data_IF_030551842902
#
_entry.id   IF_030551842902
#
_cell.length_a   1.000
_cell.length_b   1.000
_cell.length_c   1.000
_cell.angle_alpha   90.00
_cell.angle_beta   90.00
_cell.angle_gamma   90.00
#
_symmetry.space_group_name_H-M   'P 1'
#
loop_
_entity.id
_entity.type
_entity.pdbx_description
1 polymer ?
#
# COMPACT_ATOMS: atom_id res chain seq x y z
N UNK A 1 -33.67 24.29 -44.80
CA UNK A 1 -32.91 23.91 -45.68
C UNK A 1 -32.83 22.35 -44.81
N UNK A 2 -32.63 21.08 -45.32
CA UNK A 2 -32.02 19.83 -44.81
C UNK A 2 -30.42 20.04 -43.96
N UNK A 3 -29.87 19.99 -42.84
CA UNK A 3 -29.03 19.98 -42.44
C UNK A 3 -27.60 18.96 -43.20
N UNK A 4 -26.79 18.95 -43.41
CA UNK A 4 -25.91 18.77 -44.07
C UNK A 4 -25.25 17.82 -44.13
N UNK A 5 -25.40 16.97 -43.05
CA UNK A 5 -25.22 15.41 -42.01
C UNK A 5 -26.30 14.84 -42.48
N UNK A 6 -27.08 15.28 -43.38
CA UNK A 6 -28.42 14.21 -44.14
C UNK A 6 -27.61 13.77 -45.31
N UNK A 7 -26.64 14.55 -46.29
CA UNK A 7 -25.85 14.17 -47.17
C UNK A 7 -24.70 13.39 -46.86
N UNK A 8 -24.38 12.80 -45.68
CA UNK A 8 -23.75 11.58 -45.54
C UNK A 8 -23.69 10.55 -45.89
N UNK A 9 -23.01 10.00 -46.31
CA UNK A 9 -22.82 8.75 -47.43
C UNK A 9 -21.22 7.89 -47.21
N UNK A 10 -21.48 6.57 -47.19
CA UNK A 10 -20.26 5.14 -47.35
C UNK A 10 -19.45 5.83 -48.04
N UNK A 11 -18.22 5.24 -48.07
CA UNK A 11 -17.88 5.55 -49.30
C UNK A 11 -17.07 4.61 -50.27
N UNK A 12 -17.20 3.43 -48.83
CA UNK A 12 -16.56 1.78 -49.45
C UNK A 12 -18.09 0.71 -49.41
N UNK A 13 -18.03 0.18 -50.32
CA UNK A 13 -18.84 -1.35 -49.98
C UNK A 13 -18.41 -2.30 -48.97
N UNK A 14 -19.71 -2.69 -48.06
CA UNK A 14 -20.07 -3.44 -46.81
C UNK A 14 -19.95 -4.51 -46.67
N UNK A 15 -19.20 -5.29 -45.67
CA UNK A 15 -19.70 -6.37 -44.58
C UNK A 15 -20.69 -6.52 -44.01
N UNK A 16 -21.84 -7.35 -43.29
CA UNK A 16 -22.92 -6.79 -43.06
C UNK A 16 -22.63 -6.88 -41.35
N UNK A 17 -23.01 -5.67 -40.41
CA UNK A 17 -22.85 -5.23 -39.33
C UNK A 17 -23.77 -4.80 -38.76
N UNK A 18 -25.03 -4.76 -39.07
CA UNK A 18 -26.47 -4.29 -38.07
C UNK A 18 -26.43 -4.93 -36.92
N UNK A 19 -26.17 -5.94 -36.05
CA UNK A 19 -26.42 -6.64 -34.90
C UNK A 19 -26.32 -5.77 -33.83
N UNK A 20 -25.49 -4.72 -33.93
CA UNK A 20 -24.76 -4.00 -32.04
C UNK A 20 -24.87 -3.19 -31.92
N UNK A 21 -25.55 -1.91 -33.08
CA UNK A 21 -25.40 -1.08 -33.27
C UNK A 21 -26.31 0.32 -32.18
N UNK A 22 -25.57 1.03 -31.33
CA UNK A 22 -26.56 1.61 -30.01
C UNK A 22 -27.50 2.58 -30.36
N UNK A 23 -28.37 2.40 -29.74
CA UNK A 23 -29.46 3.37 -29.60
C UNK A 23 -29.29 4.80 -30.60
N UNK A 24 -28.29 5.26 -29.73
CA UNK A 24 -27.60 6.73 -30.89
C UNK A 24 -27.74 5.95 -32.80
N UNK A 25 -27.66 5.21 -33.19
CA UNK A 25 -27.56 4.53 -34.84
C UNK A 25 -29.07 4.59 -35.05
N UNK A 26 -30.24 3.80 -34.50
CA UNK A 26 -31.77 4.11 -34.80
C UNK A 26 -32.14 5.28 -35.13
N UNK A 27 -31.77 6.34 -33.68
CA UNK A 27 -31.98 8.00 -33.78
C UNK A 27 -31.19 8.37 -34.95
N UNK A 28 -30.36 8.41 -35.86
CA UNK A 28 -29.45 8.79 -36.46
C UNK A 28 -30.14 8.09 -38.13
N UNK A 29 -30.28 6.98 -38.23
CA UNK A 29 -31.01 6.41 -39.10
C UNK A 29 -32.33 6.88 -39.33
N UNK A 30 -33.54 7.39 -38.16
CA UNK A 30 -34.41 8.10 -38.57
C UNK A 30 -34.84 9.06 -38.90
N UNK A 31 -33.15 10.03 -38.48
CA UNK A 31 -33.69 11.68 -38.18
C UNK A 31 -32.62 11.82 -39.70
N UNK A 32 -31.45 10.84 -39.63
CA UNK A 32 -30.07 11.72 -40.56
C UNK A 32 -30.13 10.49 -42.11
N UNK A 33 -30.87 9.50 -41.86
CA UNK A 33 -31.30 8.65 -43.12
C UNK A 33 -29.72 7.87 -42.82
N UNK A 34 -29.96 6.00 -43.89
CA UNK A 34 -28.96 5.44 -43.50
C UNK A 34 -27.35 5.60 -43.88
N UNK A 35 -27.40 6.48 -44.91
CA UNK A 35 -25.93 6.97 -45.13
C UNK A 35 -25.10 7.73 -44.32
N UNK A 36 -25.89 8.22 -43.06
CA UNK A 36 -25.66 9.04 -41.89
C UNK A 36 -25.25 7.85 -41.13
N UNK A 37 -25.25 6.97 -40.82
CA UNK A 37 -24.94 5.72 -39.46
C UNK A 37 -23.51 4.85 -40.49
N UNK A 38 -23.77 4.62 -41.90
CA UNK A 38 -23.17 3.88 -42.06
C UNK A 38 -21.56 4.80 -42.42
N UNK A 39 -21.90 6.15 -42.93
CA UNK A 39 -20.53 7.12 -42.58
C UNK A 39 -19.84 6.75 -40.85
N UNK A 40 -20.73 7.26 -40.05
CA UNK A 40 -20.25 6.87 -38.81
C UNK A 40 -19.49 5.57 -37.93
N UNK A 41 -20.19 4.49 -39.13
CA UNK A 41 -19.76 3.30 -38.76
C UNK A 41 -18.08 3.05 -39.71
N UNK A 42 -18.13 3.87 -40.97
CA UNK A 42 -16.52 3.91 -41.79
C UNK A 42 -15.90 4.94 -40.93
N UNK A 43 -15.96 5.45 -39.82
CA UNK A 43 -15.12 6.27 -39.61
C UNK A 43 -14.96 5.79 -37.94
N UNK A 44 -15.51 4.79 -37.70
CA UNK A 44 -15.22 4.33 -36.61
C UNK A 44 -14.39 2.92 -36.55
N UNK A 45 -14.49 2.42 -38.04
CA UNK A 45 -13.67 1.55 -38.23
C UNK A 45 -12.12 2.52 -38.26
N UNK A 46 -12.56 3.54 -39.04
CA UNK A 46 -11.34 3.97 -39.91
C UNK A 46 -9.94 4.14 -38.60
N UNK A 47 -10.91 4.68 -37.20
CA UNK A 47 -10.48 5.24 -36.17
C UNK A 47 -9.55 4.20 -35.68
N UNK A 48 -10.34 2.98 -35.44
CA UNK A 48 -10.02 1.29 -34.80
C UNK A 48 -8.74 1.23 -35.70
N UNK A 49 -8.94 1.12 -36.82
CA UNK A 49 -7.14 0.84 -37.49
C UNK A 49 -6.46 1.83 -37.29
N UNK A 50 -6.57 2.90 -37.38
CA UNK A 50 -5.13 3.99 -37.02
C UNK A 50 -5.12 3.86 -36.01
N UNK A 51 -5.54 3.39 -34.12
CA UNK A 51 -5.16 3.60 -33.34
C UNK A 51 -4.35 2.35 -33.29
N UNK A 52 -4.77 1.31 -34.01
CA UNK A 52 -3.76 0.02 -33.67
C UNK A 52 -2.93 -0.09 -34.83
N UNK A 53 -2.23 0.78 -35.71
CA UNK A 53 -1.10 0.96 -36.58
C UNK A 53 0.00 2.14 -36.18
N UNK A 54 -0.96 3.59 -35.21
CA UNK A 54 0.06 3.74 -34.87
C UNK A 54 0.50 3.43 -32.99
N UNK A 55 -0.43 2.87 -32.39
CA UNK A 55 0.17 2.68 -31.43
C UNK A 55 -0.11 0.91 -30.80
N UNK A 56 1.87 0.24 -31.53
CA UNK A 56 1.44 -1.23 -31.33
C UNK A 56 1.76 -1.89 -30.35
N UNK A 57 1.86 -1.22 -28.91
CA UNK A 57 2.32 -1.34 -27.95
C UNK A 57 0.58 -2.09 -27.28
N UNK A 58 -0.31 -1.83 -28.01
CA UNK A 58 -1.73 -2.56 -27.71
C UNK A 58 -1.96 -3.91 -29.06
N UNK A 59 -0.91 -5.06 -28.10
CA UNK A 59 -0.66 -6.45 -28.32
C UNK A 59 -2.21 -6.87 -28.33
N UNK A 60 -3.18 -6.91 -29.82
CA UNK A 60 -4.45 -7.35 -29.66
C UNK A 60 -4.96 -8.57 -30.07
N UNK A 61 -5.18 -9.35 -29.28
CA UNK A 61 -6.26 -10.17 -29.55
C UNK A 61 -7.59 -9.72 -30.48
N UNK A 62 -8.35 -10.60 -31.48
CA UNK A 62 -9.13 -10.40 -31.79
C UNK A 62 -10.20 -10.00 -31.08
N UNK A 63 -10.78 -10.07 -30.00
CA UNK A 63 -11.46 -9.60 -28.83
C UNK A 63 -11.51 -8.16 -28.95
N UNK A 64 -9.87 -7.87 -28.50
CA UNK A 64 -10.05 -6.34 -28.18
C UNK A 64 -9.97 -5.46 -29.47
N UNK A 65 -9.55 -5.67 -30.31
CA UNK A 65 -9.83 -4.53 -31.40
C UNK A 65 -11.63 -4.47 -31.82
N UNK A 66 -12.43 -5.54 -31.49
CA UNK A 66 -14.18 -5.50 -31.30
C UNK A 66 -14.23 -4.49 -30.72
N UNK A 67 -13.53 -4.60 -29.58
CA UNK A 67 -14.07 -3.60 -28.36
C UNK A 67 -14.05 -2.15 -28.35
N UNK A 68 -12.23 -2.07 -29.06
CA UNK A 68 -12.23 -0.68 -29.85
C UNK A 68 -13.27 -0.28 -30.91
N UNK A 69 -13.12 -0.78 -31.59
CA UNK A 69 -14.13 -0.44 -32.86
C UNK A 69 -15.17 -0.08 -32.56
N UNK A 70 -15.86 -0.98 -31.55
CA UNK A 70 -17.27 -0.75 -30.49
C UNK A 70 -16.77 0.64 -29.85
N UNK A 71 -16.46 0.84 -29.42
CA UNK A 71 -15.93 2.46 -28.73
C UNK A 71 -15.77 3.55 -29.67
N UNK A 72 -15.26 3.13 -31.10
CA UNK A 72 -14.84 4.36 -31.65
C UNK A 72 -15.87 4.51 -32.63
N UNK A 73 -16.97 3.34 -33.16
CA UNK A 73 -18.05 3.86 -33.81
C UNK A 73 -19.34 4.60 -32.91
N UNK A 74 -19.45 3.97 -31.67
CA UNK A 74 -20.28 4.71 -30.51
C UNK A 74 -19.75 6.15 -30.91
N UNK A 75 -18.51 6.30 -30.85
CA UNK A 75 -17.93 8.14 -30.16
C UNK A 75 -18.35 8.75 -31.63
N UNK A 76 -18.42 8.28 -33.12
CA UNK A 76 -18.50 9.01 -34.00
C UNK A 76 -19.56 8.78 -34.22
N UNK A 77 -20.57 7.91 -34.01
CA UNK A 77 -22.20 8.04 -33.79
C UNK A 77 -22.67 9.38 -33.08
N UNK A 78 -21.87 9.53 -31.67
CA UNK A 78 -22.46 10.38 -30.90
C UNK A 78 -22.28 12.10 -31.28
N UNK A 79 -20.59 11.86 -31.83
CA UNK A 79 -20.18 13.11 -32.27
C UNK A 79 -21.25 13.71 -33.24
N UNK A 80 -21.74 12.93 -34.25
CA UNK A 80 -22.67 12.71 -35.22
C UNK A 80 -23.77 13.49 -34.72
N UNK A 81 -24.33 13.11 -33.92
CA UNK A 81 -25.68 13.14 -32.82
C UNK A 81 -25.77 15.04 -32.83
N UNK A 82 -24.27 15.51 -32.17
CA UNK A 82 -23.96 16.30 -31.94
C UNK A 82 -24.13 17.62 -32.64
N UNK A 83 -23.20 17.41 -33.79
CA UNK A 83 -22.98 17.89 -34.69
C UNK A 83 -24.31 18.49 -35.86
N UNK A 84 -25.15 17.65 -36.01
CA UNK A 84 -26.74 17.14 -36.28
C UNK A 84 -27.43 17.86 -34.99
N UNK A 85 -27.27 18.74 -34.07
CA UNK A 85 -28.06 19.25 -32.81
C UNK A 85 -28.96 18.43 -32.33
N UNK A 86 -28.92 17.25 -32.80
CA UNK A 86 -30.30 15.97 -31.95
C UNK A 86 -29.99 15.46 -30.75
N UNK A 87 -28.43 15.36 -30.39
CA UNK A 87 -28.17 15.17 -29.05
C UNK A 87 -29.28 15.58 -28.14
N UNK A 88 -29.88 14.79 -26.84
CA UNK A 88 -30.55 15.40 -26.04
C UNK A 88 -29.29 16.07 -25.10
N UNK A 89 -30.52 17.15 -24.29
CA UNK A 89 -29.76 18.09 -23.62
C UNK A 89 -28.78 17.13 -22.40
N UNK A 90 -29.53 15.84 -21.77
CA UNK A 90 -28.39 15.68 -20.55
C UNK A 90 -27.83 13.98 -21.01
N UNK A 91 -27.63 14.32 -22.44
CA UNK A 91 -26.59 12.58 -22.98
C UNK A 91 -25.50 13.03 -22.37
N UNK A 92 -24.82 12.16 -21.61
CA UNK A 92 -23.80 12.11 -21.24
C UNK A 92 -22.58 12.10 -22.88
N UNK A 93 -21.60 12.83 -22.78
CA UNK A 93 -20.97 12.78 -23.66
C UNK A 93 -20.13 11.44 -23.83
N UNK A 94 -20.17 11.25 -22.62
CA UNK A 94 -19.23 9.43 -22.29
C UNK A 94 -20.24 8.44 -22.46
N UNK A 95 -19.59 7.34 -23.27
CA UNK A 95 -20.33 6.01 -23.20
C UNK A 95 -19.82 4.53 -22.72
N UNK A 96 -20.73 4.02 -22.49
CA UNK A 96 -20.54 3.24 -21.63
C UNK A 96 -18.86 2.73 -22.17
N UNK A 97 -18.65 2.14 -23.31
CA UNK A 97 -17.76 1.94 -24.27
C UNK A 97 -16.16 2.58 -23.63
N UNK A 98 -16.22 3.54 -23.47
CA UNK A 98 -15.06 4.78 -22.99
C UNK A 98 -15.00 3.89 -21.77
N UNK A 99 -15.54 3.99 -20.90
CA UNK A 99 -14.94 3.22 -19.37
C UNK A 99 -14.22 2.01 -19.98
N UNK A 100 -15.12 1.33 -20.19
CA UNK A 100 -14.62 -0.17 -20.56
C UNK A 100 -13.30 -0.02 -21.18
N UNK A 101 -12.79 0.48 -22.12
CA UNK A 101 -11.75 0.54 -22.74
C UNK A 101 -10.33 0.97 -21.70
N UNK A 102 -10.80 2.25 -20.99
CA UNK A 102 -10.17 2.75 -19.77
C UNK A 102 -10.08 2.06 -18.52
N UNK A 103 -11.04 1.41 -18.41
CA UNK A 103 -10.67 -0.19 -17.14
C UNK A 103 -9.93 -1.29 -17.99
N UNK A 104 -9.97 -1.56 -19.27
CA UNK A 104 -9.17 -2.60 -19.63
C UNK A 104 -7.48 -1.97 -19.46
N UNK A 105 -7.20 -0.41 -19.92
CA UNK A 105 -5.75 -0.35 -19.63
C UNK A 105 -5.42 -0.65 -18.57
N UNK A 106 -6.30 0.09 -17.43
CA UNK A 106 -5.67 -0.05 -15.60
C UNK A 106 -5.26 -1.50 -15.58
N UNK A 107 -6.41 -2.40 -15.87
CA UNK A 107 -5.89 -4.03 -15.28
C UNK A 107 -4.56 -4.25 -15.75
N UNK A 108 -4.78 -3.94 -17.36
CA UNK A 108 -3.58 -4.29 -17.84
C UNK A 108 -2.29 -4.12 -17.41
N UNK A 109 -1.96 -2.65 -16.55
CA UNK A 109 -1.07 -1.96 -15.89
C UNK A 109 -0.19 -0.98 -17.09
N UNK A 110 -0.84 -0.60 -17.93
CA UNK A 110 -0.69 0.37 -19.31
C UNK A 110 -0.39 1.72 -18.30
N UNK A 111 0.45 2.89 -18.70
CA UNK A 111 0.22 4.12 -18.35
C UNK A 111 -0.71 4.86 -19.03
N UNK A 112 -1.34 5.92 -18.56
CA UNK A 112 -2.16 6.49 -18.23
C UNK A 112 -1.91 7.71 -19.59
N UNK A 113 -0.44 7.96 -20.36
CA UNK A 113 -0.43 8.46 -21.02
C UNK A 113 -0.27 7.98 -22.46
N UNK A 114 -0.27 6.87 -22.28
CA UNK A 114 -0.67 5.18 -23.49
C UNK A 114 -2.50 5.28 -23.74
N UNK A 115 -3.36 5.71 -22.60
CA UNK A 115 -4.62 6.12 -23.12
C UNK A 115 -5.40 7.25 -23.15
N UNK A 116 -4.47 8.60 -23.38
CA UNK A 116 -4.40 9.75 -23.68
C UNK A 116 -3.90 9.91 -25.14
N UNK A 117 -2.73 9.11 -24.92
CA UNK A 117 -2.53 9.08 -26.59
C UNK A 117 -3.62 8.27 -27.56
N UNK A 118 -4.03 7.34 -27.13
CA UNK A 118 -5.32 6.39 -28.17
C UNK A 118 -6.38 7.28 -28.17
N UNK A 119 -6.71 8.58 -27.50
CA UNK A 119 -7.69 8.92 -27.52
C UNK A 119 -7.21 10.28 -28.50
N UNK A 120 -5.85 10.95 -28.19
CA UNK A 120 -5.82 11.81 -29.31
C UNK A 120 -5.95 11.22 -30.61
N UNK A 121 -5.27 9.96 -31.23
CA UNK A 121 -5.35 9.45 -31.94
C UNK A 121 -6.45 9.02 -33.21
N UNK A 122 -7.55 8.54 -31.96
CA UNK A 122 -9.08 8.70 -32.84
C UNK A 122 -9.81 9.73 -32.44
N UNK A 123 -9.40 10.98 -31.98
CA UNK A 123 -10.05 12.26 -32.27
C UNK A 123 -9.26 12.90 -33.38
N UNK A 124 -8.15 12.85 -33.54
CA UNK A 124 -7.61 13.14 -35.20
C UNK A 124 -8.42 12.73 -35.70
N UNK A 125 -8.61 11.38 -36.22
CA UNK A 125 -9.46 10.57 -37.50
C UNK A 125 -11.03 11.57 -37.79
N UNK A 126 -11.55 11.57 -36.55
CA UNK A 126 -12.66 11.94 -36.33
C UNK A 126 -12.75 13.17 -36.70
N UNK A 127 -12.17 14.18 -36.06
CA UNK A 127 -12.10 15.36 -36.30
C UNK A 127 -12.14 15.75 -38.51
N UNK A 128 -11.03 15.12 -38.76
CA UNK A 128 -10.35 15.16 -39.89
C UNK A 128 -11.71 15.00 -40.95
N UNK A 129 -12.24 13.52 -40.54
CA UNK A 129 -13.69 12.93 -40.86
C UNK A 129 -14.86 14.27 -41.22
N UNK A 130 -14.97 14.21 -39.96
CA UNK A 130 -16.20 15.54 -39.95
C UNK A 130 -16.02 17.03 -40.73
N UNK A 131 -14.88 17.40 -40.81
CA UNK A 131 -14.66 18.50 -41.29
C UNK A 131 -14.13 18.43 -43.01
N UNK A 132 -14.10 17.49 -42.90
CA UNK A 132 -13.56 17.02 -44.87
C UNK A 132 -15.13 16.95 -45.26
N UNK A 133 -16.11 16.32 -44.27
CA UNK A 133 -17.31 16.23 -44.65
C UNK A 133 -18.16 17.72 -45.36
N UNK A 134 -17.92 18.71 -44.30
CA UNK A 134 -18.52 19.62 -43.90
C UNK A 134 -18.12 20.65 -44.46
N UNK A 135 -16.64 20.56 -44.75
CA UNK A 135 -16.58 21.16 -46.25
C UNK A 135 -16.92 21.23 -48.20
N UNK A 136 -17.20 19.44 -47.91
CA UNK A 136 -18.11 18.93 -49.00
C UNK A 136 -19.13 19.47 -49.51
N UNK A 137 -20.08 19.33 -48.16
CA UNK A 137 -21.41 19.36 -48.41
C UNK A 137 -22.07 20.63 -47.62
N UNK A 138 -21.27 21.61 -47.33
CA UNK A 138 -21.92 22.76 -46.67
C UNK A 138 -21.78 23.96 -47.80
N UNK A 139 -22.65 24.75 -48.39
CA UNK A 139 -22.22 26.10 -49.16
C UNK A 139 -21.29 26.83 -48.43
N UNK A 140 -20.17 27.41 -49.99
CA UNK A 140 -19.43 28.27 -49.12
C UNK A 140 -19.86 29.26 -48.71
N UNK A 141 -20.89 30.09 -48.67
CA UNK A 141 -21.12 31.56 -47.85
C UNK A 141 -21.30 30.80 -46.19
N UNK A 142 -21.43 29.50 -46.22
CA UNK A 142 -21.34 29.44 -44.93
C UNK A 142 -20.40 27.85 -44.66
N UNK A 143 -19.68 27.71 -45.14
CA UNK A 143 -18.40 27.17 -44.66
C UNK A 143 -18.01 27.14 -43.83
N UNK A 144 -17.25 28.59 -43.11
CA UNK A 144 -16.03 28.84 -42.18
C UNK A 144 -16.74 28.84 -40.59
N UNK A 145 -18.57 29.48 -41.03
CA UNK A 145 -18.82 29.22 -39.59
C UNK A 145 -18.96 28.08 -39.33
N UNK A 146 -19.85 26.80 -40.26
CA UNK A 146 -19.91 25.30 -39.74
C UNK A 146 -18.47 24.81 -39.18
N UNK A 147 -17.38 25.33 -40.00
CA UNK A 147 -15.92 24.73 -39.90
C UNK A 147 -15.93 25.11 -38.50
N UNK A 148 -16.14 26.25 -37.93
CA UNK A 148 -15.80 26.71 -36.39
C UNK A 148 -16.25 26.27 -35.49
N UNK A 149 -18.23 25.84 -36.04
CA UNK A 149 -18.76 25.46 -35.05
C UNK A 149 -18.44 24.37 -34.49
N UNK A 150 -18.05 23.22 -35.58
CA UNK A 150 -17.73 21.53 -35.28
C UNK A 150 -16.67 21.50 -34.65
N UNK A 151 -15.51 22.54 -34.86
CA UNK A 151 -14.62 22.32 -34.04
C UNK A 151 -14.51 22.84 -32.96
N UNK A 152 -15.13 23.65 -32.71
CA UNK A 152 -15.55 24.07 -31.27
C UNK A 152 -16.50 22.97 -30.29
N UNK A 153 -17.37 22.05 -31.02
CA UNK A 153 -18.48 21.23 -30.78
C UNK A 153 -16.96 19.92 -30.29
N UNK A 154 -16.22 19.48 -31.60
CA UNK A 154 -15.02 18.21 -31.00
C UNK A 154 -14.36 18.56 -29.42
N UNK A 155 -13.44 20.00 -29.59
CA UNK A 155 -12.90 20.08 -28.83
C UNK A 155 -13.76 19.57 -27.58
N UNK A 156 -15.18 20.14 -27.14
CA UNK A 156 -15.64 19.99 -26.20
C UNK A 156 -15.65 18.79 -26.06
N UNK A 157 -16.41 17.25 -26.92
CA UNK A 157 -16.32 16.30 -27.08
C UNK A 157 -14.92 15.59 -26.23
N UNK A 158 -13.71 15.80 -27.08
CA UNK A 158 -12.32 15.95 -26.53
C UNK A 158 -11.97 16.07 -24.74
N UNK A 159 -12.48 17.24 -24.77
CA UNK A 159 -12.09 17.51 -23.29
C UNK A 159 -13.05 16.86 -22.44
N UNK A 160 -14.70 16.78 -22.49
CA UNK A 160 -15.04 15.53 -21.54
C UNK A 160 -14.72 14.07 -21.74
N UNK A 161 -14.39 13.25 -22.91
CA UNK A 161 -14.00 12.36 -23.19
C UNK A 161 -12.67 11.95 -22.31
N UNK A 162 -11.73 12.55 -22.69
CA UNK A 162 -10.43 12.66 -21.63
C UNK A 162 -10.12 12.91 -20.32
N UNK A 163 -11.70 13.52 -19.81
CA UNK A 163 -11.68 13.83 -18.01
C UNK A 163 -12.41 12.41 -17.65
N UNK A 164 -13.18 12.13 -18.52
CA UNK A 164 -13.95 10.47 -17.95
C UNK A 164 -13.11 9.31 -18.14
N UNK A 165 -12.37 9.27 -19.45
CA UNK A 165 -11.34 8.20 -19.48
C UNK A 165 -10.77 8.21 -18.27
N UNK A 166 -9.90 9.55 -18.29
CA UNK A 166 -8.90 9.60 -16.99
C UNK A 166 -9.71 9.45 -15.51
N UNK A 167 -10.48 9.87 -15.01
CA UNK A 167 -11.11 8.96 -14.21
C UNK A 167 -11.39 8.22 -13.46
N UNK A 168 -11.79 7.35 -14.57
CA UNK A 168 -12.27 5.90 -14.57
C UNK A 168 -10.81 4.96 -14.66
N UNK A 169 -10.27 5.59 -15.60
CA UNK A 169 -8.54 4.52 -15.19
C UNK A 169 -7.90 4.57 -13.90
N UNK A 170 -8.14 5.86 -13.58
CA UNK A 170 -7.41 6.23 -11.90
C UNK A 170 -8.24 5.52 -10.78
N UNK A 171 -9.40 5.80 -10.50
CA UNK A 171 -10.45 4.73 -10.05
C UNK A 171 -10.04 3.29 -10.08
N UNK A 172 -9.95 2.84 -11.40
CA UNK A 172 -9.91 0.98 -11.55
C UNK A 172 -8.31 0.52 -11.35
N UNK A 173 -7.65 1.88 -11.47
CA UNK A 173 -6.17 1.53 -11.24
C UNK A 173 -5.98 1.31 -9.75
N UNK A 174 -6.32 2.38 -8.87
CA UNK A 174 -6.53 2.48 -7.17
C UNK A 174 -7.47 1.45 -6.27
N UNK A 175 -8.20 0.96 -7.11
CA UNK A 175 -9.34 -0.16 -7.03
C UNK A 175 -8.35 -1.45 -6.90
N UNK A 176 -7.95 -1.51 -7.94
CA UNK A 176 -7.45 -2.85 -7.98
C UNK A 176 -5.89 -2.88 -7.02
N UNK A 177 -5.21 -1.91 -7.14
CA UNK A 177 -4.23 -2.13 -5.85
C UNK A 177 -4.69 -1.75 -4.60
N UNK A 178 -5.75 -1.58 -4.18
CA UNK A 178 -6.26 -1.83 -2.82
C UNK A 178 -6.77 -3.42 -2.94
N UNK A 179 -7.52 -3.81 -3.94
CA UNK A 179 -7.47 -5.28 -4.05
C UNK A 179 -6.48 -6.19 -4.11
N UNK A 180 -5.70 -6.11 -4.23
CA UNK A 180 -4.08 -6.59 -4.26
C UNK A 180 -3.80 -6.63 -2.84
N UNK A 181 -3.93 -5.50 -2.05
CA UNK A 181 -3.93 -5.24 -0.63
C UNK A 181 -4.42 -5.55 0.04
N UNK A 182 -5.61 -6.06 -0.25
CA UNK A 182 -6.78 -6.81 0.80
C UNK A 182 -6.41 -8.27 0.54
N UNK A 183 -6.27 -8.87 -0.95
CA UNK A 183 -6.10 -10.04 -1.14
C UNK A 183 -4.80 -10.38 -0.08
N UNK A 184 -3.70 -9.71 0.04
CA UNK A 184 -2.41 -10.12 0.50
C UNK A 184 -2.99 -10.23 2.21
N UNK A 185 -3.34 -9.15 2.69
CA UNK A 185 -3.60 -8.82 3.75
C UNK A 185 -4.37 -9.68 4.43
N UNK A 186 -5.18 -10.78 3.49
CA UNK A 186 -6.20 -11.75 3.74
C UNK A 186 -5.42 -13.29 4.12
N UNK A 187 -4.78 -13.17 3.26
CA UNK A 187 -3.68 -14.49 3.04
C UNK A 187 -2.82 -14.37 4.14
N UNK A 188 -2.36 -13.13 4.65
CA UNK A 188 -1.40 -12.73 5.55
C UNK A 188 -1.81 -13.39 7.03
N UNK A 189 -2.86 -12.94 7.24
CA UNK A 189 -4.06 -13.13 8.60
C UNK A 189 -4.20 -14.80 8.54
N UNK A 190 -4.40 -15.18 7.16
CA UNK A 190 -4.60 -16.88 7.61
C UNK A 190 -3.61 -17.93 7.90
N UNK A 191 -2.15 -17.19 7.44
CA UNK A 191 -0.78 -17.72 7.73
C UNK A 191 -0.43 -17.00 9.29
N UNK A 192 -1.08 -16.50 9.93
CA UNK A 192 -0.53 -15.65 11.19
C UNK A 192 -1.65 -16.75 12.39
N UNK A 193 -3.16 -16.61 11.52
CA UNK A 193 -4.06 -17.61 12.69
C UNK A 193 -3.70 -19.16 12.35
N UNK A 194 -2.97 -19.09 11.33
CA UNK A 194 -2.10 -21.37 11.58
C UNK A 194 -3.27 -21.89 10.31
N UNK A 195 -3.58 -21.38 9.39
CA UNK A 195 -4.52 -22.06 8.85
C UNK A 195 -4.00 -22.58 7.41
N UNK A 196 -4.88 -23.88 6.85
CA UNK A 196 -3.53 -24.32 6.21
C UNK A 196 -3.45 -23.84 4.64
N UNK A 197 -2.45 -23.01 3.99
CA UNK A 197 -2.26 -22.59 2.85
C UNK A 197 -2.10 -23.29 1.94
N UNK A 198 -2.08 -23.08 0.54
CA UNK A 198 -1.15 -24.04 -0.74
C UNK A 198 -0.14 -22.81 -0.74
N UNK A 199 1.41 -23.42 -0.38
CA UNK A 199 2.47 -22.80 -0.47
C UNK A 199 2.44 -21.91 -1.73
N UNK A 200 2.19 -22.48 -2.97
CA UNK A 200 2.66 -22.46 -4.41
C UNK A 200 1.35 -20.53 -4.30
N UNK A 201 0.00 -20.86 -3.91
CA UNK A 201 -0.46 -19.95 -3.94
C UNK A 201 -0.38 -18.70 -3.31
N UNK A 202 0.02 -19.11 -2.30
CA UNK A 202 0.80 -17.56 -0.80
C UNK A 202 1.95 -17.21 -2.14
N UNK A 203 3.03 -17.53 -2.32
CA UNK A 203 4.14 -17.13 -2.67
C UNK A 203 3.59 -16.27 -4.17
N UNK A 204 2.65 -16.31 -5.27
CA UNK A 204 2.44 -15.70 -5.95
C UNK A 204 1.23 -14.77 -5.48
N UNK A 205 0.21 -14.67 -4.69
CA UNK A 205 -0.36 -13.49 -3.79
C UNK A 205 0.11 -12.54 -3.07
N UNK A 206 1.44 -13.27 -2.83
CA UNK A 206 2.00 -12.38 -1.84
C UNK A 206 3.26 -11.84 -2.56
N UNK A 207 3.47 -12.60 -3.78
CA UNK A 207 5.09 -12.04 -4.51
C UNK A 207 6.03 -12.35 -3.45
N UNK A 208 6.08 -13.07 -3.11
CA UNK A 208 7.24 -13.22 -1.60
C UNK A 208 7.24 -14.56 -1.40
N UNK A 209 8.45 -15.31 -1.34
CA UNK A 209 8.44 -16.87 -0.91
C UNK A 209 7.92 -17.00 0.75
N UNK A 210 7.47 -17.81 0.84
CA UNK A 210 6.90 -18.05 2.44
C UNK A 210 7.65 -18.80 2.41
N UNK A 211 8.45 -19.85 2.04
CA UNK A 211 10.02 -20.95 2.27
C UNK A 211 11.36 -20.13 2.72
N UNK A 212 11.38 -18.80 2.41
CA UNK A 212 11.86 -17.86 3.12
C UNK A 212 12.55 -18.42 4.48
N UNK A 213 13.92 -17.45 4.94
CA UNK A 213 14.17 -17.28 5.94
C UNK A 213 13.82 -16.16 6.78
N UNK A 214 12.63 -16.04 7.34
CA UNK A 214 11.82 -14.80 7.51
C UNK A 214 12.21 -13.68 8.87
N UNK A 215 12.87 -12.62 8.79
CA UNK A 215 12.24 -11.59 10.12
C UNK A 215 11.26 -10.89 9.81
N UNK A 216 10.16 -10.59 10.59
CA UNK A 216 9.22 -10.21 10.78
C UNK A 216 9.08 -8.78 11.66
N UNK A 217 8.58 -7.74 11.18
CA UNK A 217 8.19 -6.41 11.95
C UNK A 217 7.66 -5.59 11.97
N UNK A 218 6.92 -5.29 12.91
CA UNK A 218 5.82 -4.09 13.03
C UNK A 218 6.20 -3.04 13.24
N UNK A 219 6.37 -1.74 12.24
CA UNK A 219 6.67 -0.17 12.11
C UNK A 219 5.29 0.18 12.83
N UNK A 220 5.70 1.51 13.14
CA UNK A 220 4.64 1.59 13.96
C UNK A 220 4.83 3.74 13.74
N UNK A 221 4.28 4.61 13.22
CA UNK A 221 4.12 6.06 13.35
C UNK A 221 3.62 6.66 15.12
N UNK A 222 4.36 7.25 14.91
CA UNK A 222 3.90 8.08 16.58
C UNK A 222 3.28 8.89 15.92
N UNK A 223 2.25 9.87 16.39
CA UNK A 223 1.05 11.03 15.60
C UNK A 223 1.94 12.31 15.50
N UNK A 224 1.62 12.66 14.15
CA UNK A 224 2.25 14.38 13.58
C UNK A 224 3.72 13.78 13.12
N UNK A 225 4.46 12.49 12.68
CA UNK A 225 5.72 12.91 11.96
C UNK A 225 5.30 12.57 10.77
N UNK A 226 5.58 13.24 9.34
CA UNK A 226 5.72 13.25 7.68
C UNK A 226 6.64 11.98 7.58
N UNK A 227 6.94 10.95 8.67
CA UNK A 227 8.12 10.96 8.13
C UNK A 227 6.89 8.52 7.31
N UNK A 228 7.86 8.53 6.21
CA UNK A 228 7.59 6.96 5.31
C UNK A 228 7.66 5.92 6.27
N UNK A 229 7.00 5.39 6.97
CA UNK A 229 7.14 4.27 7.95
C UNK A 229 7.59 3.35 7.05
N UNK A 230 7.40 3.01 5.54
CA UNK A 230 8.31 2.02 4.89
C UNK A 230 9.54 2.19 4.79
N UNK A 231 10.29 3.20 4.69
CA UNK A 231 11.67 3.39 4.41
C UNK A 231 12.58 3.32 5.90
N UNK A 232 11.70 2.77 6.98
CA UNK A 232 12.91 2.11 8.18
C UNK A 232 12.85 0.84 7.71
N UNK A 233 11.97 -0.13 7.36
CA UNK A 233 12.12 -1.34 7.17
C UNK A 233 13.55 -1.88 6.71
N UNK A 234 14.34 -1.33 5.29
CA UNK A 234 15.40 -1.76 4.92
C UNK A 234 16.62 -1.82 5.79
N UNK A 235 16.62 -0.20 6.44
CA UNK A 235 17.78 -0.43 7.89
C UNK A 235 17.56 -1.01 9.17
N UNK A 236 16.20 -1.11 9.17
CA UNK A 236 15.82 -2.32 10.36
C UNK A 236 16.62 -4.05 10.33
N UNK A 237 16.24 -4.50 8.88
CA UNK A 237 16.50 -5.60 8.69
C UNK A 237 17.72 -5.51 8.68
N UNK A 238 19.04 -4.75 7.98
CA UNK A 238 19.92 -5.03 8.08
C UNK A 238 20.93 -5.57 9.38
N UNK A 239 20.56 -5.33 10.30
CA UNK A 239 20.97 -5.94 11.43
C UNK A 239 20.76 -7.31 11.52
N UNK A 240 19.72 -8.37 10.82
CA UNK A 240 20.02 -9.27 10.53
C UNK A 240 20.84 -9.97 8.71
N UNK A 241 21.33 -8.74 8.24
CA UNK A 241 21.89 -9.05 6.67
C UNK A 241 20.91 -8.28 6.30
N UNK A 242 21.16 -8.18 4.78
CA UNK A 242 20.57 -7.28 3.21
C UNK A 242 19.40 -9.02 2.87
N UNK A 243 18.31 -7.94 3.17
CA UNK A 243 17.44 -9.04 2.65
C UNK A 243 16.97 -8.91 0.96
N UNK A 244 16.83 -10.17 0.45
CA UNK A 244 16.50 -11.10 -0.84
C UNK A 244 15.46 -10.52 -0.92
N UNK A 245 14.22 -10.19 -0.52
CA UNK A 245 13.16 -9.52 -0.65
C UNK A 245 12.39 -9.25 0.51
N UNK A 246 11.63 -8.30 0.44
CA UNK A 246 10.67 -7.64 1.17
C UNK A 246 9.43 -7.86 1.20
N UNK A 247 8.60 -8.14 1.93
CA UNK A 247 6.71 -8.19 1.84
C UNK A 247 6.36 -7.01 2.80
N UNK A 248 5.41 -6.14 2.18
CA UNK A 248 5.29 -5.16 3.30
C UNK A 248 3.13 -5.12 3.11
N UNK A 249 2.77 -4.89 4.17
CA UNK A 249 1.12 -4.95 4.25
C UNK A 249 1.17 -3.83 5.42
N UNK A 250 0.19 -2.63 4.49
CA UNK A 250 -0.12 -1.75 5.75
C UNK A 250 -1.15 -2.48 6.53
N UNK A 251 -1.48 -1.55 7.79
CA UNK A 251 -2.61 -2.05 8.22
C UNK A 251 -2.83 -0.99 9.44
N UNK A 252 -4.11 -0.36 8.13
CA UNK A 252 -4.43 0.80 8.58
C UNK A 252 -3.08 2.04 8.35
N UNK A 253 -3.32 3.51 8.69
CA UNK A 253 -3.07 4.60 8.33
C UNK A 253 -1.04 4.76 9.13
N UNK A 254 -1.06 4.21 10.25
CA UNK A 254 0.10 4.07 10.67
C UNK A 254 1.17 2.96 11.24
N UNK A 255 0.27 2.08 11.01
CA UNK A 255 1.41 0.78 11.12
C UNK A 255 1.02 -0.31 9.76
N UNK A 256 2.71 -0.68 9.68
CA UNK A 256 3.11 -1.99 8.74
C UNK A 256 3.46 -2.84 9.39
N UNK A 257 2.92 -4.17 8.64
CA UNK A 257 3.46 -5.54 8.91
C UNK A 257 4.56 -5.49 7.72
N UNK A 258 5.84 -6.20 8.44
CA UNK A 258 6.83 -6.44 6.79
C UNK A 258 7.47 -7.81 7.34
N UNK A 259 8.06 -8.43 6.70
CA UNK A 259 8.64 -10.02 6.46
C UNK A 259 10.23 -9.53 5.31
N UNK A 260 10.97 -9.59 6.08
CA UNK A 260 12.57 -9.58 4.99
C UNK A 260 13.07 -11.30 4.94
N UNK A 261 13.20 -11.34 3.64
CA UNK A 261 13.72 -12.68 3.39
C UNK A 261 15.39 -12.99 3.67
N UNK A 262 15.83 -12.88 4.90
CA UNK A 262 17.00 -12.67 4.96
C UNK A 262 18.38 -14.18 5.38
N UNK A 263 19.33 -14.01 4.93
CA UNK A 263 20.08 -15.33 4.48
C UNK A 263 20.83 -15.44 6.26
N UNK A 264 20.64 -16.77 6.51
CA UNK A 264 20.63 -17.43 7.89
C UNK A 264 22.43 -18.05 8.03
N UNK A 265 23.31 -18.01 6.34
CA UNK A 265 24.62 -17.74 6.30
C UNK A 265 25.61 -16.74 7.15
N UNK A 266 24.45 -15.74 7.29
CA UNK A 266 24.94 -14.71 7.72
C UNK A 266 24.67 -14.41 9.00
N UNK A 267 23.44 -14.65 9.25
CA UNK A 267 22.57 -14.75 10.45
C UNK A 267 22.60 -14.44 12.09
N UNK A 268 24.19 -14.63 12.16
CA UNK A 268 24.11 -13.81 13.37
C UNK A 268 23.84 -12.63 13.66
N UNK A 269 22.94 -11.81 14.23
CA UNK A 269 22.62 -10.28 14.21
C UNK A 269 24.41 -9.68 14.74
N UNK A 270 24.30 -8.52 14.58
CA UNK A 270 25.61 -7.80 13.87
C UNK A 270 25.69 -7.53 15.02
N UNK A 271 26.72 -7.11 15.59
CA UNK A 271 26.96 -7.16 17.39
C UNK A 271 26.86 -5.96 17.96
N UNK A 272 26.14 -4.56 17.22
CA UNK A 272 25.85 -3.53 16.82
C UNK A 272 24.70 -3.15 17.46
N UNK A 273 24.16 -2.18 18.02
CA UNK A 273 22.76 -1.73 18.24
C UNK A 273 21.78 -1.61 16.92
N UNK A 274 20.24 -1.40 17.53
CA UNK A 274 19.42 -1.25 16.32
C UNK A 274 19.59 -0.11 16.56
N UNK A 275 19.41 0.22 14.86
CA UNK A 275 18.64 1.66 14.76
C UNK A 275 17.81 2.12 15.14
N UNK A 276 17.92 3.58 15.30
CA UNK A 276 16.77 4.25 16.00
C UNK A 276 16.22 5.28 14.72
N UNK A 277 14.68 5.03 14.77
CA UNK A 277 14.39 5.99 13.71
C UNK A 277 13.04 7.13 13.92
N UNK A 278 13.59 8.55 14.29
CA UNK A 278 12.57 9.70 15.17
C UNK A 278 11.56 9.35 14.86
N UNK A 279 10.43 9.66 15.71
CA UNK A 279 8.75 9.45 15.33
C UNK A 279 8.48 7.93 14.81
N UNK A 280 9.12 7.12 15.36
CA UNK A 280 9.06 5.80 15.05
C UNK A 280 8.98 4.53 15.95
N UNK A 281 8.33 3.49 15.92
CA UNK A 281 8.38 2.58 16.65
C UNK A 281 8.90 1.35 15.87
N UNK A 282 9.99 0.38 15.84
CA UNK A 282 10.01 -0.70 15.32
C UNK A 282 10.06 -2.07 16.52
N UNK A 283 9.08 -2.82 16.29
CA UNK A 283 9.10 -3.94 16.89
C UNK A 283 9.52 -5.47 15.94
N UNK A 284 10.86 -6.31 16.12
CA UNK A 284 11.24 -7.14 15.60
C UNK A 284 11.71 -8.43 16.57
N UNK A 285 10.62 -9.52 15.44
CA UNK A 285 10.92 -10.66 15.68
C UNK A 285 12.01 -11.46 15.59
N UNK A 286 12.48 -13.07 15.75
CA UNK A 286 13.42 -13.64 15.37
C UNK A 286 13.28 -13.92 14.06
N UNK A 287 14.30 -14.37 13.11
CA UNK A 287 14.67 -15.41 12.44
C UNK A 287 13.83 -16.59 12.30
N UNK A 288 13.00 -16.88 11.47
CA UNK A 288 12.46 -18.46 11.32
C UNK A 288 12.57 -18.42 9.73
N UNK A 289 12.31 -20.13 9.42
CA UNK A 289 12.10 -20.39 8.55
C UNK A 289 11.04 -21.07 7.98
N UNK A 290 10.38 -20.81 6.56
CA UNK A 290 8.81 -21.62 6.38
C UNK A 290 7.70 -20.32 6.98
N UNK A 291 7.14 -21.49 6.97
CA UNK A 291 5.38 -20.80 6.75
C UNK A 291 5.68 -20.56 8.22
N UNK A 292 5.94 -21.76 9.04
CA UNK A 292 5.90 -21.36 11.06
C UNK A 292 6.95 -20.19 11.38
N UNK A 293 8.29 -20.33 10.35
CA UNK A 293 8.96 -19.01 10.58
C UNK A 293 8.31 -17.81 10.44
N UNK A 294 7.69 -17.76 9.28
CA UNK A 294 6.48 -16.36 8.94
C UNK A 294 5.79 -15.97 9.98
N UNK A 295 5.07 -16.92 10.46
CA UNK A 295 4.06 -16.72 11.45
C UNK A 295 4.76 -16.96 12.93
N UNK A 296 5.87 -17.04 13.47
CA UNK A 296 6.34 -17.25 14.64
C UNK A 296 7.37 -15.60 14.78
N UNK A 297 8.03 -15.46 13.80
CA UNK A 297 8.49 -13.83 13.88
C UNK A 297 7.75 -12.38 14.12
N UNK A 298 6.26 -13.00 13.13
CA UNK A 298 5.74 -11.81 13.47
C UNK A 298 4.89 -11.37 14.63
N UNK A 299 4.48 -13.20 15.23
CA UNK A 299 3.77 -12.99 16.67
C UNK A 299 5.21 -12.69 17.64
N UNK A 300 6.27 -12.89 17.54
CA UNK A 300 6.85 -12.28 18.55
C UNK A 300 6.92 -10.84 18.27
N UNK A 301 7.11 -10.44 17.14
CA UNK A 301 7.16 -8.50 16.57
C UNK A 301 6.20 -7.87 16.82
N UNK A 302 4.58 -8.75 17.18
CA UNK A 302 3.67 -8.39 17.54
C UNK A 302 3.92 -8.59 19.20
N UNK A 303 4.25 -9.41 20.07
CA UNK A 303 4.65 -9.10 21.56
C UNK A 303 5.14 -8.39 21.84
N UNK A 304 6.50 -7.57 21.27
CA UNK A 304 7.45 -6.70 21.39
C UNK A 304 6.46 -5.12 21.41
N UNK A 305 5.84 -5.16 20.17
CA UNK A 305 5.09 -4.33 20.04
C UNK A 305 3.98 -4.04 21.03
N UNK A 306 3.26 -5.10 22.05
CA UNK A 306 2.23 -4.88 22.69
C UNK A 306 3.40 -4.36 24.44
N UNK A 307 4.50 -4.80 24.24
CA UNK A 307 5.17 -4.43 25.24
C UNK A 307 5.81 -2.39 25.13
N UNK A 308 5.85 -2.43 23.53
CA UNK A 308 6.48 -0.59 23.84
C UNK A 308 5.67 -0.21 24.30
N UNK A 309 3.91 -0.49 23.69
CA UNK A 309 2.94 0.43 24.34
C UNK A 309 2.45 0.36 25.90
N UNK A 310 3.16 -0.34 26.29
CA UNK A 310 3.10 -0.53 27.62
C UNK A 310 4.01 0.58 28.58
N UNK A 311 5.16 0.86 27.83
CA UNK A 311 5.95 1.69 28.44
C UNK A 311 5.86 2.98 28.61
N UNK A 312 5.88 4.05 29.36
CA UNK A 312 5.75 5.15 29.71
C UNK A 312 5.85 5.90 28.22
N UNK A 313 5.19 6.76 27.73
CA UNK A 313 5.22 7.55 26.11
C UNK A 313 6.79 8.47 26.89
N UNK A 314 7.89 7.80 25.50
CA UNK A 314 9.07 8.57 25.35
C UNK A 314 9.10 9.76 24.10
N UNK A 315 9.35 10.79 23.38
CA UNK A 315 9.69 11.27 22.59
C UNK A 315 10.38 11.48 21.25
N UNK A 316 11.18 10.41 21.75
CA UNK A 316 12.22 9.31 20.53
C UNK A 316 11.72 7.83 19.99
N UNK A 317 12.25 8.19 18.90
CA UNK A 317 11.79 6.54 18.54
C UNK A 317 12.22 5.50 19.09
N UNK A 318 12.06 4.14 19.19
CA UNK A 318 12.43 2.66 19.79
C UNK A 318 12.35 1.65 18.72
N UNK A 319 13.67 1.00 18.62
CA UNK A 319 13.72 0.08 17.91
C UNK A 319 14.03 -1.35 18.96
N UNK A 320 12.96 -2.07 18.59
CA UNK A 320 13.26 -3.36 20.08
C UNK A 320 13.08 -4.62 19.57
N UNK A 321 14.32 -5.45 19.46
CA UNK A 321 13.52 -7.16 18.96
C UNK A 321 13.68 -7.57 20.02
N UNK A 322 12.81 -8.95 19.36
CA UNK A 322 12.38 -10.14 20.67
C UNK A 322 13.21 -10.79 21.84
N UNK A 323 14.59 -10.65 21.18
CA UNK A 323 15.57 -11.23 21.42
C UNK A 323 16.39 -10.48 22.94
N UNK A 324 15.78 -9.01 22.69
CA UNK A 324 16.48 -8.45 23.81
C UNK A 324 15.08 -7.93 24.91
N UNK A 325 14.26 -8.69 24.73
CA UNK A 325 12.77 -8.92 25.79
C UNK A 325 11.92 -9.15 25.99
N UNK A 326 12.63 -10.90 25.22
CA UNK A 326 12.04 -12.48 25.73
C UNK A 326 11.33 -12.87 26.79
N UNK A 327 11.96 -12.26 28.29
CA UNK A 327 11.44 -12.30 29.32
C UNK A 327 10.57 -11.52 29.51
N UNK A 328 10.46 -10.32 29.26
CA UNK A 328 9.70 -9.53 29.62
C UNK A 328 8.51 -9.57 28.94
N UNK A 329 8.55 -10.23 27.78
CA UNK A 329 7.19 -10.32 26.87
C UNK A 329 6.10 -11.57 27.74
N UNK A 330 6.93 -12.17 28.39
CA UNK A 330 6.16 -13.55 29.31
C UNK A 330 5.85 -12.56 30.60
N UNK A 331 6.83 -12.17 31.24
CA UNK A 331 5.96 -11.75 32.65
C UNK A 331 5.27 -10.24 32.58
N UNK A 332 5.08 -9.60 30.92
CA UNK A 332 3.93 -8.60 31.06
C UNK A 332 2.90 -8.92 30.02
N UNK A 333 2.86 -10.60 30.09
CA UNK A 333 1.12 -10.86 29.34
C UNK A 333 -0.10 -10.74 30.29
N UNK A 334 -0.11 -10.19 31.69
CA UNK A 334 -0.91 -9.68 32.10
C UNK A 334 -0.22 -8.32 33.30
N UNK A 335 0.01 -7.37 32.90
CA UNK A 335 0.22 -6.18 33.09
C UNK A 335 -0.30 -5.78 34.01
N UNK A 336 -1.51 -5.62 34.45
CA UNK A 336 -1.93 -5.57 35.84
C UNK A 336 -1.75 -6.47 36.94
N UNK A 337 -1.86 -7.48 36.74
CA UNK A 337 -0.98 -8.59 37.81
C UNK A 337 0.77 -8.21 37.52
N UNK A 338 0.98 -8.37 36.75
CA UNK A 338 2.45 -7.41 36.73
C UNK A 338 2.96 -6.52 37.98
N UNK A 339 1.94 -5.81 37.54
CA UNK A 339 2.22 -4.68 38.18
C UNK A 339 2.18 -4.65 39.66
N UNK A 340 0.82 -5.54 40.56
CA UNK A 340 1.13 -5.42 41.28
C UNK A 340 1.89 -6.64 42.08
N UNK A 341 2.42 -7.33 41.40
CA UNK A 341 3.59 -8.31 41.94
C UNK A 341 4.76 -7.50 41.79
N UNK A 342 4.88 -6.90 41.28
CA UNK A 342 6.09 -5.36 40.92
C UNK A 342 5.96 -5.16 42.96
N UNK A 343 5.05 -4.66 42.92
CA UNK A 343 4.69 -3.58 44.48
C UNK A 343 4.26 -4.51 45.63
N UNK A 344 4.18 -5.96 45.20
CA UNK A 344 4.02 -6.86 46.49
C UNK A 344 5.57 -7.10 46.73
N UNK A 345 6.74 -7.34 45.58
CA UNK A 345 7.72 -7.96 45.59
C UNK A 345 8.92 -6.68 46.37
N UNK A 346 9.06 -5.13 45.03
CA UNK A 346 9.56 -4.28 45.91
C UNK A 346 9.01 -3.57 46.84
N UNK A 347 8.42 -3.62 47.16
CA UNK A 347 7.66 -2.69 48.07
C UNK A 347 7.92 -1.41 48.12
N UNK A 348 8.48 -0.44 49.08
CA UNK A 348 8.89 1.25 49.03
C UNK A 348 9.93 1.08 47.60
N UNK A 349 10.73 0.16 47.13
CA UNK A 349 12.01 0.03 45.94
C UNK A 349 11.46 0.14 44.81
N UNK A 350 9.87 -0.07 44.76
CA UNK A 350 8.91 0.49 43.62
C UNK A 350 9.04 2.36 43.48
N UNK A 351 8.92 2.79 44.64
CA UNK A 351 8.37 4.47 44.49
C UNK A 351 9.28 5.21 43.25
N UNK A 352 8.88 6.08 42.62
CA UNK A 352 9.63 6.67 41.36
C UNK A 352 10.20 8.01 42.15
N UNK A 353 10.85 7.74 42.91
CA UNK A 353 11.69 9.12 43.60
C UNK A 353 13.14 8.58 42.51
N UNK A 354 14.00 9.39 43.01
CA UNK A 354 15.80 9.51 42.56
C UNK A 354 15.91 8.60 43.29
N UNK A 355 16.52 8.21 44.40
CA UNK A 355 17.12 7.72 45.66
C UNK A 355 16.53 6.11 45.04
N UNK A 356 14.89 5.60 44.96
CA UNK A 356 14.51 4.38 44.47
C UNK A 356 15.21 3.74 43.63
N UNK A 357 15.33 5.00 42.25
CA UNK A 357 15.98 4.84 41.01
C UNK A 357 17.31 3.80 41.14
N UNK A 358 17.95 4.79 41.82
CA UNK A 358 19.87 4.54 42.12
C UNK A 358 19.72 2.80 42.95
N UNK A 359 18.84 2.77 43.87
CA UNK A 359 18.72 1.59 44.56
C UNK A 359 18.86 0.72 43.60
N UNK A 360 17.55 0.77 42.96
CA UNK A 360 16.81 -0.67 41.58
C UNK A 360 17.87 -0.44 40.57
N UNK A 361 18.71 0.25 40.01
CA UNK A 361 19.83 0.02 39.16
C UNK A 361 20.84 -0.63 39.87
N UNK A 362 21.47 -0.14 40.96
CA UNK A 362 22.36 -0.66 41.69
C UNK A 362 22.15 -2.46 41.75
N UNK A 363 20.96 -2.59 42.28
CA UNK A 363 20.40 -3.39 42.76
C UNK A 363 20.17 -4.49 41.51
N UNK A 364 19.87 -4.31 40.19
CA UNK A 364 19.45 -5.22 39.34
C UNK A 364 21.48 -5.09 38.89
N UNK A 365 21.79 -4.93 38.73
CA UNK A 365 23.34 -5.17 38.11
C UNK A 365 23.87 -6.26 39.28
N UNK A 366 24.10 -5.68 40.04
CA UNK A 366 24.50 -6.47 41.60
C UNK A 366 23.90 -7.81 41.22
N UNK A 367 22.47 -8.14 40.97
CA UNK A 367 22.42 -9.61 40.44
C UNK A 367 22.23 -9.75 38.94
N UNK A 368 22.67 -9.29 38.49
CA UNK A 368 22.94 -9.67 37.08
C UNK A 368 24.55 -10.06 36.85
N UNK A 369 25.31 -9.21 38.19
CA UNK A 369 26.61 -9.18 37.87
C UNK A 369 27.39 -10.80 38.94
N UNK A 370 26.34 -11.92 38.80
CA UNK A 370 26.70 -13.05 40.01
C UNK A 370 26.71 -12.41 41.62
N UNK A 371 26.24 -11.49 42.02
CA UNK A 371 26.35 -10.91 42.95
C UNK A 371 27.70 -10.15 43.44
N UNK A 372 28.69 -10.00 42.46
CA UNK A 372 29.83 -8.91 42.90
C UNK A 372 30.26 -8.10 43.24
N UNK A 373 30.25 -6.98 43.93
CA UNK A 373 30.01 -5.93 44.24
C UNK A 373 31.18 -5.08 43.58
N UNK A 374 32.75 -5.77 43.39
CA UNK A 374 33.22 -5.40 42.86
C UNK A 374 33.22 -5.28 41.22
N UNK A 375 32.78 -6.02 40.78
CA UNK A 375 32.04 -5.48 39.54
C UNK A 375 31.23 -4.50 39.35
N UNK A 376 30.47 -4.51 39.66
CA UNK A 376 28.78 -3.26 39.78
C UNK A 376 29.75 -2.17 40.49
N UNK A 377 30.91 -2.06 41.46
CA UNK A 377 31.68 -0.92 41.54
C UNK A 377 32.34 -0.41 40.31
N UNK A 378 32.89 -1.30 39.47
CA UNK A 378 33.58 -0.63 38.37
C UNK A 378 33.03 -0.06 37.51
N UNK A 379 31.39 -0.83 36.91
CA UNK A 379 30.91 -0.61 36.19
C UNK A 379 30.20 0.84 36.24
N UNK A 380 29.76 1.35 37.50
CA UNK A 380 29.04 2.48 38.39
C UNK A 380 29.87 3.27 38.55
N UNK A 381 31.14 3.29 38.51
CA UNK A 381 32.57 4.11 38.55
C UNK A 381 32.04 4.51 40.11
N UNK A 382 31.79 3.96 41.49
CA UNK A 382 31.90 4.00 42.40
C UNK A 382 32.73 3.45 43.56
N UNK A 383 32.73 3.73 44.70
CA UNK A 383 33.25 2.63 45.78
C UNK A 383 32.59 1.78 45.78
N UNK A 384 32.80 0.63 46.18
CA UNK A 384 32.36 -0.99 47.04
C UNK A 384 31.89 -1.27 47.72
N UNK A 385 32.20 0.37 49.02
CA UNK A 385 31.38 0.82 50.10
C UNK A 385 29.77 1.17 50.27
N UNK A 386 29.88 2.33 48.52
CA UNK A 386 28.42 3.05 48.65
C UNK A 386 27.59 1.92 47.75
N UNK A 387 28.06 0.51 46.62
CA UNK A 387 27.20 -0.36 46.21
C UNK A 387 27.06 -1.05 47.70
N UNK A 388 28.02 -1.42 48.57
CA UNK A 388 27.41 -2.10 49.36
C UNK A 388 26.41 -1.58 50.34
N UNK A 389 26.46 -0.13 50.29
CA UNK A 389 25.46 0.17 51.40
C UNK A 389 23.75 0.44 50.47
N UNK A 390 23.85 0.54 49.06
CA UNK A 390 22.82 0.54 47.91
C UNK A 390 22.45 -0.48 47.80
N UNK A 391 22.89 -1.76 47.80
CA UNK A 391 22.39 -3.05 47.22
C UNK A 391 21.74 -3.46 48.87
N UNK A 392 22.65 -3.44 49.92
CA UNK A 392 21.85 -3.93 51.39
C UNK A 392 20.27 -2.71 52.10
N UNK A 393 20.30 -1.57 51.20
CA UNK A 393 19.37 -0.87 51.37
C UNK A 393 18.18 -1.14 50.71
N UNK A 394 18.68 -1.46 49.04
CA UNK A 394 17.61 -1.86 48.68
C UNK A 394 16.55 -3.17 48.66
N UNK A 395 17.70 -4.10 49.46
CA UNK A 395 17.07 -5.64 49.53
C UNK A 395 16.26 -5.50 51.39
N UNK A 396 16.63 -4.19 51.80
CA UNK A 396 15.87 -4.04 53.22
C UNK A 396 14.64 -3.72 52.72
N UNK A 397 14.35 -2.93 51.81
CA UNK A 397 13.13 -1.94 51.61
C UNK A 397 11.98 -2.82 50.18
N UNK A 398 13.14 -4.04 50.25
CA UNK A 398 11.98 -5.00 49.18
C UNK A 398 11.55 -5.75 50.31
N UNK A 399 12.35 -6.11 51.66
CA UNK A 399 11.93 -7.02 52.33
C UNK A 399 12.46 -8.44 52.26
N UNK A 400 13.66 -8.40 51.48
CA UNK A 400 14.16 -9.51 51.11
C UNK A 400 14.96 -10.06 51.94
N UNK A 401 14.50 -11.84 52.41
CA UNK A 401 15.28 -12.08 53.41
C UNK A 401 16.60 -12.93 52.78
N UNK A 402 17.99 -12.76 53.74
CA UNK A 402 19.03 -13.36 53.03
C UNK A 402 19.23 -14.40 53.02
N UNK A 403 20.05 -15.09 51.85
CA UNK A 403 20.05 -16.20 51.38
C UNK A 403 18.91 -16.49 51.01
N UNK A 404 17.87 -16.27 50.71
CA UNK A 404 16.76 -16.39 50.18
C UNK A 404 16.75 -16.46 48.62
N UNK A 405 16.13 -17.23 47.74
CA UNK A 405 15.88 -17.10 46.26
C UNK A 405 16.01 -15.76 45.47
N UNK A 406 16.38 -15.17 44.42
CA UNK A 406 15.99 -13.66 44.19
C UNK A 406 15.49 -13.85 42.87
N UNK A 407 15.02 -14.83 42.30
CA UNK A 407 14.14 -15.25 40.68
C UNK A 407 12.69 -13.74 41.14
N UNK A 408 12.39 -13.81 42.08
CA UNK A 408 11.16 -12.94 41.52
C UNK A 408 11.44 -11.57 42.01
N UNK A 409 12.93 -11.49 42.70
CA UNK A 409 13.22 -10.04 42.62
C UNK A 409 14.00 -9.31 41.18
N UNK A 410 14.37 -10.69 40.75
CA UNK A 410 15.16 -10.01 39.83
C UNK A 410 13.77 -9.90 38.16
N UNK A 411 12.77 -10.43 38.79
CA UNK A 411 11.75 -10.57 37.46
C UNK A 411 10.95 -9.18 37.81
N UNK A 412 10.93 -8.57 39.12
CA UNK A 412 9.97 -7.72 39.49
C UNK A 412 11.05 -6.57 38.76
N UNK A 413 12.55 -6.37 39.26
CA UNK A 413 13.25 -5.12 38.63
C UNK A 413 13.20 -5.18 37.29
N UNK A 414 12.82 -6.24 36.39
CA UNK A 414 13.04 -6.32 34.54
C UNK A 414 11.88 -5.61 34.55
N UNK A 415 10.23 -6.08 35.13
CA UNK A 415 8.71 -5.43 34.98
C UNK A 415 9.07 -3.93 35.06
N UNK A 416 9.20 -3.57 36.14
CA UNK A 416 9.51 -2.24 37.16
C UNK A 416 10.74 -1.24 35.59
N UNK A 417 12.04 -1.77 35.45
CA UNK A 417 12.71 -1.28 34.40
C UNK A 417 12.12 -1.22 32.98
N UNK A 418 11.54 -1.81 32.84
CA UNK A 418 10.39 -1.94 30.99
C UNK A 418 9.44 -0.83 31.05
N UNK A 419 8.77 -0.84 31.83
CA UNK A 419 7.57 0.17 32.27
C UNK A 419 7.81 1.31 32.31
N UNK A 420 9.27 1.86 32.76
CA UNK A 420 9.37 3.24 33.10
C UNK A 420 10.06 3.75 32.41
N UNK A 421 10.64 2.76 30.81
CA UNK A 421 11.38 3.12 29.93
C UNK A 421 13.24 3.09 29.69
N UNK A 422 13.14 2.63 31.09
CA UNK A 422 15.31 2.19 31.42
C UNK A 422 14.83 0.84 30.48
N UNK A 423 16.11 1.13 29.60
CA UNK A 423 16.67 0.27 28.61
C UNK A 423 17.84 -0.28 29.52
N UNK A 424 17.84 -1.99 29.91
CA UNK A 424 19.13 -2.61 30.41
C UNK A 424 20.56 -2.21 29.24
N UNK A 425 20.88 -1.84 29.28
CA UNK A 425 22.18 -2.04 28.50
C UNK A 425 22.87 -3.15 28.77
N UNK A 426 23.16 -4.29 27.78
CA UNK A 426 23.83 -5.30 27.95
C UNK A 426 25.36 -4.80 28.84
#
# INVERSE_FOLDING_TARGET
MPHWTQGLHRNRQSQPEDEWLNPDADRIGTTLGAGAVSWAVEVGEDIAATIVRELPTMEQTGAQFQTVRRATTSTALRALTLVAGIAESDAQLSSPEVEVVAKDFARRGLDLNDLLATIRVGYAVLAAALLDAALQLVPAPHSSQEMRRVSVLLFKVLDHFTSVATTTFLEERNAFVAGVSAARLELVKKIIEGDSVDRGRADEVLGYSVEAHHVGLVASSRSHSNHDVRSVIDPALRHWGVASAVLVIPIGLQTIWAWGAVNPTHGTPTQGPLPVFDGTTIAIGEPGTGLEGFRRSHLEARAVERLINLRRPQRTGLTVAHYEVGLESLLLTDPPAAEDFVKRTLGPLADDDPRSADLRGTLGRYLDMDHSLNRVAAVEHISKNTVTYRVNRALSLSGHVPGSPTTDLRAALRIDSWLRGHTTEP
#
